data_IF_185211366832
#
_entry.id   IF_185211366832
#
_cell.length_a   1.000
_cell.length_b   1.000
_cell.length_c   1.000
_cell.angle_alpha   90.00
_cell.angle_beta   90.00
_cell.angle_gamma   90.00
#
_symmetry.space_group_name_H-M   'P 1'
#
loop_
_entity.id
_entity.type
_entity.pdbx_description
1 polymer ?
#
# COMPACT_ATOMS: atom_id res chain seq x y z
N UNK A 1 -15.65 -14.36 11.20
CA UNK A 1 -14.61 -14.46 11.00
C UNK A 1 -14.48 -15.74 9.64
N UNK A 2 -13.66 -15.14 9.01
CA UNK A 2 -13.28 -15.78 7.62
C UNK A 2 -12.20 -17.13 8.64
N UNK A 3 -12.73 -18.07 8.20
CA UNK A 3 -11.38 -19.23 8.07
C UNK A 3 -10.52 -20.29 6.82
N UNK A 4 -9.52 -19.73 7.25
CA UNK A 4 -8.68 -19.82 6.33
C UNK A 4 -8.37 -21.16 5.38
N UNK A 5 -9.07 -21.97 6.24
CA UNK A 5 -8.52 -23.62 5.99
C UNK A 5 -10.19 -23.98 4.59
N UNK A 6 -10.92 -22.97 4.62
CA UNK A 6 -11.99 -23.42 4.09
C UNK A 6 -11.90 -22.44 2.77
N UNK A 7 -10.68 -21.60 2.14
CA UNK A 7 -10.60 -20.76 1.18
C UNK A 7 -9.62 -21.83 0.01
N UNK A 8 -9.76 -21.77 -1.14
CA UNK A 8 -8.79 -22.57 -2.08
C UNK A 8 -8.26 -21.58 -3.10
N UNK A 9 -7.18 -20.88 -3.03
CA UNK A 9 -7.28 -19.45 -3.90
C UNK A 9 -7.07 -19.73 -5.21
N UNK A 10 -6.76 -20.78 -6.02
CA UNK A 10 -6.52 -21.56 -6.80
C UNK A 10 -7.80 -22.13 -7.88
N UNK A 11 -9.11 -22.16 -7.26
CA UNK A 11 -10.25 -22.57 -7.63
C UNK A 11 -11.27 -21.14 -7.58
N UNK A 12 -11.05 -20.00 -7.12
CA UNK A 12 -11.35 -18.59 -6.75
C UNK A 12 -11.54 -18.51 -8.57
N UNK A 13 -12.38 -17.00 -8.49
CA UNK A 13 -12.69 -16.41 -9.93
C UNK A 13 -11.15 -15.25 -9.51
N UNK A 14 -10.82 -15.57 -11.08
CA UNK A 14 -9.04 -15.09 -11.25
C UNK A 14 -8.91 -14.30 -12.92
N UNK A 15 -8.16 -13.48 -12.90
CA UNK A 15 -7.87 -12.70 -14.10
C UNK A 15 -6.54 -13.07 -13.98
N UNK A 16 -5.30 -13.76 -15.60
CA UNK A 16 -3.78 -13.35 -15.63
C UNK A 16 -3.55 -11.87 -15.51
N UNK A 17 -2.33 -11.60 -14.68
CA UNK A 17 -1.70 -10.77 -14.42
C UNK A 17 -1.86 -9.28 -15.84
N UNK A 18 -1.53 -10.08 -17.18
CA UNK A 18 -1.79 -8.97 -17.85
C UNK A 18 -2.81 -8.45 -18.25
N UNK A 19 -4.00 -9.22 -18.02
CA UNK A 19 -5.34 -8.67 -18.21
C UNK A 19 -6.20 -8.01 -16.54
N UNK A 20 -5.21 -7.89 -15.63
CA UNK A 20 -5.57 -6.99 -14.19
C UNK A 20 -6.48 -5.74 -14.57
N UNK A 21 -6.95 -5.16 -15.82
CA UNK A 21 -7.57 -4.23 -15.54
C UNK A 21 -9.12 -4.84 -15.66
N UNK A 22 -9.17 -5.94 -16.11
CA UNK A 22 -10.43 -6.70 -16.01
C UNK A 22 -11.03 -7.59 -14.78
N UNK A 23 -10.11 -6.99 -13.24
CA UNK A 23 -10.70 -7.16 -12.17
C UNK A 23 -12.03 -6.71 -12.28
N UNK A 24 -12.88 -6.92 -10.96
CA UNK A 24 -14.23 -6.43 -10.96
C UNK A 24 -14.17 -5.08 -9.76
N UNK A 25 -14.62 -3.89 -10.02
CA UNK A 25 -14.93 -2.86 -8.89
C UNK A 25 -15.43 -3.37 -7.75
N UNK A 26 -14.88 -3.99 -6.50
CA UNK A 26 -15.35 -4.35 -5.87
C UNK A 26 -14.67 -4.57 -4.45
N UNK A 27 -14.88 -4.57 -3.14
CA UNK A 27 -14.72 -4.99 -1.96
C UNK A 27 -14.05 -6.34 -1.71
N UNK A 28 -12.69 -6.45 -1.79
CA UNK A 28 -11.78 -7.96 -1.92
C UNK A 28 -10.86 -8.22 -0.92
N UNK A 29 -10.65 -8.99 -0.95
CA UNK A 29 -9.27 -9.74 -1.04
C UNK A 29 -8.69 -10.47 -2.16
N UNK A 30 -7.69 -9.79 -2.71
CA UNK A 30 -6.90 -10.49 -4.04
C UNK A 30 -5.65 -10.97 -3.57
N UNK A 31 -5.58 -12.52 -3.83
CA UNK A 31 -4.32 -13.27 -4.34
C UNK A 31 -3.47 -12.91 -5.65
N UNK A 32 -2.28 -12.89 -5.79
CA UNK A 32 -1.27 -13.26 -6.74
C UNK A 32 -0.80 -14.67 -6.68
N UNK A 33 -1.02 -15.65 -7.54
CA UNK A 33 -0.92 -16.60 -7.67
C UNK A 33 0.13 -17.31 -8.75
N UNK A 34 1.49 -17.64 -8.62
CA UNK A 34 1.86 -18.27 -9.86
C UNK A 34 1.98 -19.38 -10.59
N UNK A 35 2.45 -19.66 -11.68
CA UNK A 35 2.39 -20.96 -12.91
C UNK A 35 1.94 -21.99 -11.85
N UNK A 36 2.87 -22.14 -10.57
CA UNK A 36 2.79 -23.36 -9.80
C UNK A 36 1.76 -23.38 -8.86
N UNK A 37 1.06 -22.72 -8.99
CA UNK A 37 -0.02 -22.63 -7.65
C UNK A 37 -0.02 -22.38 -6.41
N UNK A 38 1.13 -21.25 -6.17
CA UNK A 38 1.62 -20.90 -4.96
C UNK A 38 1.10 -19.37 -4.86
N UNK A 39 0.68 -19.22 -3.76
CA UNK A 39 0.24 -17.87 -3.48
C UNK A 39 1.59 -17.27 -3.02
N UNK A 40 1.86 -15.93 -4.16
CA UNK A 40 3.06 -15.46 -3.84
C UNK A 40 2.44 -13.63 -3.23
N UNK A 41 1.60 -13.24 -2.93
CA UNK A 41 0.70 -12.30 -2.76
C UNK A 41 -0.45 -12.35 -1.87
N UNK A 42 -0.99 -11.62 -0.82
CA UNK A 42 -2.02 -11.25 -0.67
C UNK A 42 -2.30 -9.62 -0.37
N UNK A 43 -3.30 -9.08 -0.92
CA UNK A 43 -3.52 -7.68 -0.18
C UNK A 43 -5.19 -7.91 -0.06
N UNK A 44 -5.68 -6.54 0.57
CA UNK A 44 -7.18 -6.09 0.42
C UNK A 44 -7.62 -4.96 -0.43
N UNK A 45 -8.54 -4.42 -0.44
CA UNK A 45 -8.88 -3.44 -1.31
C UNK A 45 -10.80 -2.79 -1.43
N UNK A 46 -10.86 -1.69 -0.52
CA UNK A 46 -12.73 -1.62 -1.21
C UNK A 46 -12.94 -1.93 -2.75
N UNK A 47 -11.97 -1.47 -3.55
CA UNK A 47 -12.07 -1.49 -4.72
C UNK A 47 -10.63 -2.46 -5.59
N UNK A 48 -10.32 -3.46 -5.47
CA UNK A 48 -9.73 -4.45 -6.28
C UNK A 48 -9.02 -3.59 -7.61
N UNK A 49 -9.81 -3.59 -8.45
CA UNK A 49 -9.59 -3.00 -10.23
C UNK A 49 -8.97 -1.72 -9.64
N UNK A 50 -9.29 -0.71 -8.78
CA UNK A 50 -8.43 0.62 -8.85
C UNK A 50 -7.13 0.25 -8.14
N UNK A 51 -7.18 -0.55 -7.21
CA UNK A 51 -6.08 -0.98 -6.53
C UNK A 51 -4.88 -1.85 -7.68
N UNK A 52 -5.36 -2.16 -8.38
CA UNK A 52 -4.22 -3.00 -9.59
C UNK A 52 -3.40 -2.12 -10.15
N UNK A 53 -4.37 -0.61 -10.60
CA UNK A 53 -3.61 0.49 -11.54
C UNK A 53 -2.55 0.88 -11.05
N UNK A 54 -2.23 1.19 -9.87
CA UNK A 54 -0.66 1.75 -8.98
C UNK A 54 -0.32 0.62 -8.25
N UNK A 55 -0.46 -0.82 -8.64
CA UNK A 55 0.01 -1.31 -7.33
C UNK A 55 1.28 -2.28 -8.07
N UNK A 56 1.98 -1.71 -6.63
CA UNK A 56 3.49 -1.75 -6.31
C UNK A 56 4.76 -2.96 -6.39
N UNK A 57 3.41 -4.14 -6.52
CA UNK A 57 4.32 -5.33 -6.62
C UNK A 57 4.10 -6.01 -7.89
N UNK A 58 3.65 -5.22 -8.52
CA UNK A 58 3.43 -5.41 -10.42
C UNK A 58 4.58 -5.92 -10.98
N UNK A 59 5.85 -5.17 -10.95
CA UNK A 59 7.03 -5.36 -11.41
C UNK A 59 7.95 -6.82 -10.67
N UNK A 60 7.56 -7.09 -9.67
CA UNK A 60 7.96 -8.13 -8.68
C UNK A 60 7.16 -9.30 -9.50
N UNK A 61 6.14 -9.43 -9.42
CA UNK A 61 5.28 -10.13 -9.73
C UNK A 61 5.32 -10.88 -11.77
N UNK A 62 5.61 -9.76 -12.63
CA UNK A 62 5.71 -9.79 -13.51
C UNK A 62 7.00 -10.50 -14.18
N UNK A 63 7.70 -10.62 -13.20
CA UNK A 63 9.01 -11.68 -13.09
C UNK A 63 8.76 -12.70 -13.24
N UNK A 64 7.67 -12.95 -12.37
CA UNK A 64 7.28 -14.45 -12.07
C UNK A 64 6.41 -14.84 -13.61
N UNK A 65 6.29 -16.04 -14.31
CA UNK A 65 5.55 -16.78 -14.94
C UNK A 65 4.48 -16.97 -14.69
N UNK A 66 3.31 -16.78 -16.10
CA UNK A 66 1.77 -17.20 -15.38
C UNK A 66 1.51 -17.03 -14.06
N UNK A 67 1.76 -15.54 -13.58
CA UNK A 67 0.85 -14.68 -12.11
C UNK A 67 -0.77 -14.82 -13.00
N UNK A 68 -1.77 -15.06 -11.62
CA UNK A 68 -2.63 -14.50 -11.79
C UNK A 68 -2.99 -14.22 -10.90
N UNK A 69 -4.59 -13.18 -10.75
CA UNK A 69 -4.92 -12.63 -9.92
C UNK A 69 -5.95 -13.09 -9.67
N UNK A 70 -6.47 -14.04 -8.57
CA UNK A 70 -7.96 -14.73 -7.73
C UNK A 70 -8.04 -13.48 -6.67
N UNK A 71 -9.39 -13.19 -6.49
CA UNK A 71 -10.35 -12.75 -5.97
C UNK A 71 -11.29 -13.00 -4.80
N UNK A 72 -11.51 -12.60 -3.26
CA UNK A 72 -12.53 -13.35 -2.48
C UNK A 72 -13.44 -11.71 -2.48
N UNK A 73 -14.47 -11.73 -2.64
CA UNK A 73 -15.49 -11.01 -2.38
C UNK A 73 -15.60 -11.13 -0.39
N UNK A 74 -15.59 -9.77 -0.45
CA UNK A 74 -15.80 -9.39 1.24
C UNK A 74 -17.29 -8.52 1.47
N UNK A 75 -18.50 -8.94 1.65
CA UNK A 75 -19.09 -7.42 1.71
C UNK A 75 -19.31 -6.80 2.66
N UNK A 76 -18.83 -6.81 3.91
CA UNK A 76 -18.72 -5.80 4.86
C UNK A 76 -16.71 -5.33 4.97
N UNK A 77 -16.85 -3.88 4.32
CA UNK A 77 -15.69 -3.38 4.38
C UNK A 77 -14.66 -3.88 5.66
N UNK A 78 -15.33 -3.61 6.60
CA UNK A 78 -14.71 -3.51 8.15
C UNK A 78 -13.84 -4.64 8.85
N UNK A 79 -14.42 -5.74 8.02
CA UNK A 79 -13.62 -7.07 7.94
C UNK A 79 -12.36 -7.20 6.60
N UNK A 80 -11.92 -6.16 6.43
CA UNK A 80 -11.00 -6.29 5.37
C UNK A 80 -9.72 -6.47 5.70
N UNK A 81 -9.64 -6.10 6.96
CA UNK A 81 -8.28 -5.87 7.52
C UNK A 81 -7.67 -7.20 8.14
N UNK A 82 -9.01 -7.69 9.20
CA UNK A 82 -8.48 -8.72 9.91
C UNK A 82 -8.92 -9.75 8.68
N UNK A 83 -9.13 -9.96 7.87
CA UNK A 83 -9.28 -10.68 6.94
C UNK A 83 -7.95 -11.23 6.35
N UNK A 84 -7.80 -10.14 5.87
CA UNK A 84 -6.07 -10.00 5.32
C UNK A 84 -5.06 -10.45 5.98
N UNK A 85 -5.05 -10.32 6.98
CA UNK A 85 -4.24 -10.85 8.40
C UNK A 85 -4.13 -12.06 8.41
N UNK A 86 -5.59 -12.81 8.47
CA UNK A 86 -5.54 -14.49 8.79
C UNK A 86 -4.89 -14.73 7.73
N UNK A 87 -5.18 -14.14 6.09
CA UNK A 87 -4.85 -14.84 5.17
C UNK A 87 -3.52 -15.16 4.85
N UNK A 88 -2.96 -13.80 5.55
CA UNK A 88 -1.30 -13.57 5.10
C UNK A 88 -0.69 -14.31 5.88
N UNK A 89 -1.37 -14.76 7.61
CA UNK A 89 -0.82 -15.74 8.46
C UNK A 89 -0.42 -16.87 8.18
N UNK A 90 -1.64 -17.24 7.57
CA UNK A 90 -2.39 -18.44 7.07
C UNK A 90 -1.31 -19.19 5.90
N UNK A 91 -1.32 -18.74 4.51
CA UNK A 91 -0.41 -18.78 3.82
C UNK A 91 0.87 -18.63 3.34
N UNK A 92 1.48 -17.70 3.89
CA UNK A 92 2.66 -16.85 4.47
C UNK A 92 3.32 -16.84 3.31
N UNK A 93 2.84 -15.33 2.40
CA UNK A 93 3.52 -15.63 1.02
C UNK A 93 4.43 -14.52 0.97
N UNK A 94 5.63 -14.78 -0.09
CA UNK A 94 6.89 -14.47 0.38
C UNK A 94 6.84 -12.34 -0.43
N UNK A 95 5.78 -12.48 -0.66
CA UNK A 95 6.10 -11.23 -0.90
C UNK A 95 5.10 -9.96 -0.13
N UNK A 96 4.45 -10.96 1.05
CA UNK A 96 4.04 -10.48 2.12
C UNK A 96 5.35 -10.21 2.96
N UNK A 97 5.46 -8.59 3.43
CA UNK A 97 7.02 -8.44 4.36
C UNK A 97 7.96 -8.27 3.59
N UNK A 98 8.46 -9.22 2.61
CA UNK A 98 9.50 -8.70 1.50
C UNK A 98 9.48 -7.00 1.29
N UNK A 99 10.67 -7.07 0.88
CA UNK A 99 11.24 -5.72 0.44
C UNK A 99 10.94 -5.35 -1.09
N UNK A 100 10.47 -4.34 -1.71
CA UNK A 100 9.83 -4.38 -3.08
C UNK A 100 11.35 -3.84 -3.98
N UNK A 101 12.28 -5.11 -4.43
CA UNK A 101 13.75 -4.74 -5.07
C UNK A 101 12.62 -3.52 -6.57
N UNK A 102 13.61 -2.48 -5.83
CA UNK A 102 12.86 -0.94 -6.68
C UNK A 102 13.02 0.14 -5.78
N UNK A 103 12.27 -0.06 -4.49
CA UNK A 103 12.78 0.37 -3.38
C UNK A 103 13.28 -0.14 -2.73
N UNK A 104 14.84 0.93 -3.53
CA UNK A 104 15.91 0.89 -2.36
C UNK A 104 15.71 0.53 -1.27
N UNK A 105 16.38 -0.85 -0.61
CA UNK A 105 17.06 -0.71 0.71
C UNK A 105 18.16 -0.18 0.36
N UNK A 106 18.62 0.83 -0.09
CA UNK A 106 18.63 2.33 0.75
C UNK A 106 17.61 3.07 1.08
N UNK A 107 16.84 3.08 1.82
CA UNK A 107 17.11 3.95 3.30
C UNK A 107 18.47 4.89 2.60
N UNK A 108 18.37 5.82 1.94
CA UNK A 108 19.32 6.90 2.19
C UNK A 108 19.27 7.05 3.61
N UNK A 109 20.62 6.87 4.28
CA UNK A 109 20.60 6.29 5.89
C UNK A 109 20.46 7.50 6.94
N UNK A 110 19.70 8.60 5.71
CA UNK A 110 19.18 9.65 6.51
C UNK A 110 17.67 9.76 7.04
N UNK A 111 17.00 8.54 6.37
CA UNK A 111 15.42 8.84 6.48
C UNK A 111 15.07 7.55 7.13
N UNK A 112 14.39 7.73 8.47
CA UNK A 112 13.79 6.86 9.46
C UNK A 112 12.28 6.73 9.24
N UNK A 113 11.77 5.50 9.27
CA UNK A 113 10.35 5.70 9.66
C UNK A 113 9.98 5.87 10.94
N UNK A 114 9.33 6.77 11.14
CA UNK A 114 8.67 6.63 12.75
C UNK A 114 6.73 6.74 12.47
N UNK A 115 6.18 5.82 13.67
CA UNK A 115 5.32 6.04 14.23
C UNK A 115 4.48 7.29 15.02
N UNK A 116 4.19 7.88 14.59
CA UNK A 116 3.44 9.17 15.67
C UNK A 116 1.68 9.08 16.11
N UNK A 117 1.51 8.53 17.10
CA UNK A 117 0.37 8.89 18.00
C UNK A 117 0.17 10.18 17.89
N UNK A 118 -1.37 10.96 17.41
CA UNK A 118 -1.31 12.17 18.17
C UNK A 118 -2.85 12.17 18.26
N UNK A 119 -3.04 12.99 18.88
CA UNK A 119 -4.63 14.10 19.51
C UNK A 119 -5.15 13.89 18.34
N UNK A 120 -6.89 13.96 18.20
CA UNK A 120 -7.74 13.83 17.05
C UNK A 120 -7.84 15.32 16.39
N UNK A 121 -7.54 16.48 17.98
CA UNK A 121 -7.75 17.30 17.16
C UNK A 121 -6.67 17.86 16.58
N UNK A 122 -5.67 17.36 16.84
CA UNK A 122 -4.86 17.56 15.65
C UNK A 122 -4.58 17.06 14.37
N UNK A 123 -5.07 15.82 14.27
CA UNK A 123 -5.23 14.92 12.82
C UNK A 123 -6.21 15.57 12.56
N UNK A 124 -7.30 16.17 12.47
CA UNK A 124 -7.86 17.14 12.12
C UNK A 124 -7.42 18.25 11.46
N UNK A 125 -6.81 18.77 12.13
CA UNK A 125 -6.43 20.04 11.74
C UNK A 125 -5.14 19.64 11.30
N UNK A 126 -4.30 19.14 10.88
CA UNK A 126 -3.23 18.59 9.92
C UNK A 126 -3.92 17.92 8.56
N UNK A 127 -4.87 17.16 8.76
CA UNK A 127 -5.73 16.80 7.49
C UNK A 127 -6.13 18.20 6.48
N UNK A 128 -7.18 19.01 7.43
CA UNK A 128 -7.83 19.92 6.50
C UNK A 128 -6.68 20.95 5.92
N UNK A 129 -5.65 20.91 6.98
CA UNK A 129 -4.42 22.15 5.77
C UNK A 129 -3.79 21.33 5.19
N UNK A 130 -3.24 20.03 4.94
CA UNK A 130 -3.02 19.46 3.98
C UNK A 130 -3.90 19.49 2.68
N UNK A 131 -5.28 19.10 2.51
CA UNK A 131 -6.20 19.40 2.07
C UNK A 131 -6.47 20.94 1.12
N UNK A 132 -6.15 22.19 1.80
CA UNK A 132 -5.78 23.40 1.61
C UNK A 132 -4.47 23.77 0.95
N UNK A 133 -3.43 22.97 1.36
CA UNK A 133 -1.91 22.96 0.57
C UNK A 133 -1.96 21.80 -0.49
N UNK A 134 -2.58 21.49 -0.55
CA UNK A 134 -2.64 20.17 -1.31
C UNK A 134 -1.51 19.32 -1.39
N UNK A 135 -1.19 19.20 -0.57
CA UNK A 135 -0.23 17.53 -0.19
C UNK A 135 -0.98 16.70 0.70
N UNK A 136 -0.21 15.59 0.67
CA UNK A 136 -0.30 14.96 1.45
C UNK A 136 -0.41 14.76 3.06
N UNK A 137 -1.46 14.16 3.86
CA UNK A 137 -1.24 14.70 5.00
C UNK A 137 0.35 14.02 5.50
N UNK A 138 0.96 12.96 5.31
CA UNK A 138 2.73 12.34 5.45
C UNK A 138 3.23 13.83 4.95
N UNK A 139 3.13 14.30 3.89
CA UNK A 139 3.97 15.51 3.49
C UNK A 139 3.86 16.88 4.36
N UNK A 140 2.84 17.12 5.10
CA UNK A 140 2.43 18.02 5.70
C UNK A 140 2.51 18.21 6.94
N UNK A 141 2.98 17.01 7.56
CA UNK A 141 3.21 16.11 8.85
C UNK A 141 5.00 16.19 8.88
N UNK A 142 5.39 16.22 7.93
CA UNK A 142 6.79 16.43 7.60
C UNK A 142 7.10 17.66 7.48
N UNK A 143 6.75 19.03 6.79
CA UNK A 143 6.77 20.49 7.01
C UNK A 143 6.79 20.93 7.76
N UNK A 144 5.88 20.88 8.89
CA UNK A 144 5.32 21.06 10.46
C UNK A 144 6.82 20.86 11.03
N UNK A 145 6.97 19.96 11.28
CA UNK A 145 8.16 19.35 11.86
C UNK A 145 9.56 19.67 11.72
N UNK A 146 9.31 20.13 10.31
CA UNK A 146 10.81 20.47 9.51
C UNK A 146 10.84 22.21 10.10
N UNK A 147 9.62 22.60 10.02
CA UNK A 147 9.23 24.15 10.52
C UNK A 147 9.38 24.08 12.28
N UNK A 148 9.04 23.29 12.78
CA UNK A 148 9.08 23.47 14.24
C UNK A 148 10.43 23.05 14.81
N UNK A 149 11.22 22.66 14.14
CA UNK A 149 12.64 22.50 14.54
C UNK A 149 13.61 23.51 14.23
N UNK A 150 13.58 23.82 12.86
CA UNK A 150 14.25 25.22 12.55
C UNK A 150 13.71 26.57 13.08
N UNK A 151 13.18 26.41 13.67
CA UNK A 151 11.84 27.92 14.88
C UNK A 151 13.37 27.38 16.39
N UNK A 152 13.54 26.46 16.05
CA UNK A 152 14.40 26.09 17.56
C UNK A 152 15.54 25.96 17.25
N UNK A 153 15.72 26.14 16.20
CA UNK A 153 17.73 25.77 15.65
C UNK A 153 18.01 25.22 15.73
N UNK A 154 17.67 23.77 15.67
CA UNK A 154 17.68 22.53 15.28
C UNK A 154 17.81 22.05 14.49
N UNK A 155 17.54 22.66 12.94
CA UNK A 155 17.80 22.40 11.85
C UNK A 155 17.89 23.26 11.29
N UNK A 156 18.69 23.29 10.31
CA UNK A 156 19.34 24.80 9.09
C UNK A 156 18.03 24.88 7.85
N UNK A 157 17.53 25.82 7.61
CA UNK A 157 16.38 25.41 6.43
C UNK A 157 16.73 25.15 5.33
N UNK A 158 16.35 23.67 4.79
CA UNK A 158 16.96 23.40 3.55
C UNK A 158 16.82 23.95 2.54
N UNK A 159 17.78 24.38 1.40
CA UNK A 159 17.40 24.79 0.05
C UNK A 159 15.84 24.14 -0.45
N UNK A 160 15.07 25.09 -1.00
CA UNK A 160 14.03 24.19 -1.53
C UNK A 160 14.14 23.72 -2.85
N UNK A 161 14.29 23.30 -3.92
CA UNK A 161 14.43 23.14 -5.24
C UNK A 161 12.91 24.15 -5.50
N UNK A 162 13.55 25.31 -6.64
CA UNK A 162 12.94 26.39 -7.58
C UNK A 162 11.93 25.17 -8.13
N UNK A 163 10.77 25.29 -7.60
CA UNK A 163 9.71 25.45 -9.00
C UNK A 163 9.78 25.56 -10.48
N UNK A 164 10.65 25.46 -10.89
CA UNK A 164 9.95 25.60 -13.06
C UNK A 164 8.90 25.40 -13.19
N UNK A 165 7.80 26.78 -12.93
CA UNK A 165 6.70 26.93 -13.74
C UNK A 165 6.96 26.98 -14.98
N UNK A 166 6.61 25.82 -15.85
CA UNK A 166 6.60 25.61 -17.58
C UNK A 166 5.27 26.39 -17.57
N UNK A 167 5.64 27.63 -18.31
CA UNK A 167 4.93 28.65 -18.56
C UNK A 167 3.95 27.89 -20.16
#
# INVERSE_FOLDING_TARGET
>A
MINPENITPTALPSVPLPERKDLPAIAGIYFAIDSQGNVQYIGRSVNIQQRWTVHHRTDQLKKMRGVKIAYLTVDDPQLLDSTEEALIEWFDPPLNGASVAGRTSKADKSTRRMNLYIDERIADTVTTLSEHERRSVNAQVEMLLIEALVARGILKRPELPQLTLEE
#
